data_IF_840566181687
#
_entry.id   IF_840566181687
#
_cell.length_a   1.000
_cell.length_b   1.000
_cell.length_c   1.000
_cell.angle_alpha   90.00
_cell.angle_beta   90.00
_cell.angle_gamma   90.00
#
_symmetry.space_group_name_H-M   'P 1'
#
loop_
_entity.id
_entity.type
_entity.pdbx_description
1 polymer ?
#
# COMPACT_ATOMS: atom_id res chain seq x y z
N UNK A 1 -29.56 6.79 -23.24
CA UNK A 1 -30.17 6.23 -22.46
C UNK A 1 -29.71 6.33 -21.08
N UNK A 2 -30.32 6.25 -20.06
CA UNK A 2 -29.88 6.63 -18.56
C UNK A 2 -29.33 5.08 -18.20
N UNK A 3 -27.88 5.54 -17.44
CA UNK A 3 -26.83 4.88 -16.89
C UNK A 3 -27.31 3.32 -16.16
N UNK A 4 -28.57 3.52 -16.19
CA UNK A 4 -29.00 2.18 -14.85
C UNK A 4 -29.35 1.46 -16.17
N UNK A 5 -29.60 1.52 -17.47
CA UNK A 5 -30.40 0.69 -18.44
C UNK A 5 -28.97 0.58 -19.50
N UNK A 6 -27.40 0.39 -19.41
CA UNK A 6 -26.28 0.30 -19.79
C UNK A 6 -25.74 -1.19 -18.84
N UNK A 7 -25.15 -1.87 -20.20
CA UNK A 7 -24.60 -3.92 -19.27
C UNK A 7 -23.33 -2.54 -18.44
N UNK A 8 -23.23 -3.08 -17.10
CA UNK A 8 -22.18 -2.65 -16.38
C UNK A 8 -21.53 -3.80 -15.81
N UNK A 9 -22.41 -4.95 -15.61
CA UNK A 9 -21.59 -6.37 -14.94
C UNK A 9 -22.61 -7.09 -15.89
N UNK A 10 -21.65 -8.68 -15.49
CA UNK A 10 -22.13 -9.85 -16.18
C UNK A 10 -23.06 -9.74 -15.84
N UNK A 11 -23.86 -10.03 -14.45
CA UNK A 11 -25.17 -10.31 -14.01
C UNK A 11 -26.16 -9.47 -15.00
N UNK A 12 -25.83 -8.07 -15.37
CA UNK A 12 -27.09 -7.01 -15.96
C UNK A 12 -27.45 -7.90 -17.58
N UNK A 13 -26.41 -8.63 -18.31
CA UNK A 13 -26.54 -9.43 -19.25
C UNK A 13 -27.63 -10.46 -18.55
N UNK A 14 -27.33 -11.13 -17.56
CA UNK A 14 -28.59 -12.58 -17.67
C UNK A 14 -29.51 -12.62 -17.23
N UNK A 15 -29.53 -10.95 -16.32
CA UNK A 15 -30.99 -10.38 -15.63
C UNK A 15 -32.14 -10.18 -17.22
N UNK A 16 -31.31 -9.16 -18.15
CA UNK A 16 -32.11 -9.01 -19.02
C UNK A 16 -32.39 -9.60 -20.14
N UNK A 17 -31.59 -10.74 -20.43
CA UNK A 17 -32.10 -11.70 -20.80
C UNK A 17 -32.84 -12.60 -20.55
N UNK A 18 -33.48 -12.80 -18.96
CA UNK A 18 -34.08 -13.77 -18.56
C UNK A 18 -35.48 -12.73 -18.53
N UNK A 19 -35.33 -11.71 -17.91
CA UNK A 19 -36.58 -10.49 -18.57
C UNK A 19 -37.36 -10.60 -19.95
N UNK A 20 -36.54 -10.52 -20.51
CA UNK A 20 -36.94 -10.41 -22.15
C UNK A 20 -37.98 -12.06 -22.65
N UNK A 21 -37.66 -13.17 -21.47
CA UNK A 21 -37.76 -14.55 -21.19
C UNK A 21 -36.93 -15.68 -21.85
N UNK A 22 -35.62 -15.21 -22.12
CA UNK A 22 -35.33 -16.25 -21.95
C UNK A 22 -35.43 -17.10 -20.85
N UNK A 23 -34.79 -18.39 -21.43
CA UNK A 23 -34.70 -19.69 -20.35
C UNK A 23 -33.41 -19.98 -19.29
N UNK A 24 -33.42 -19.48 -18.16
CA UNK A 24 -32.27 -18.55 -17.30
C UNK A 24 -31.02 -20.18 -17.49
N UNK A 25 -30.87 -21.23 -17.38
CA UNK A 25 -30.00 -21.91 -18.25
C UNK A 25 -29.20 -21.33 -19.44
N UNK A 26 -30.10 -20.99 -20.54
CA UNK A 26 -29.64 -20.78 -21.42
C UNK A 26 -28.83 -18.61 -21.55
N UNK A 27 -29.50 -17.95 -20.72
CA UNK A 27 -29.32 -16.47 -20.52
C UNK A 27 -27.76 -16.89 -19.52
N UNK A 28 -27.37 -17.81 -18.89
CA UNK A 28 -26.39 -18.06 -18.23
C UNK A 28 -25.44 -18.25 -19.47
N UNK A 29 -25.87 -19.04 -20.13
CA UNK A 29 -24.40 -19.75 -21.19
C UNK A 29 -23.88 -18.51 -22.21
N UNK A 30 -24.51 -18.23 -22.25
CA UNK A 30 -25.04 -16.47 -23.01
C UNK A 30 -24.07 -15.64 -22.26
N UNK A 31 -24.41 -15.58 -21.37
CA UNK A 31 -23.43 -14.58 -20.33
C UNK A 31 -21.97 -14.90 -20.01
N UNK A 32 -22.03 -15.93 -19.68
CA UNK A 32 -20.76 -16.83 -19.20
C UNK A 32 -19.90 -16.82 -20.88
N UNK A 33 -20.34 -16.63 -22.26
CA UNK A 33 -19.76 -16.92 -23.38
C UNK A 33 -19.30 -15.37 -23.38
N UNK A 34 -19.99 -14.60 -23.13
CA UNK A 34 -20.05 -12.96 -23.30
C UNK A 34 -18.83 -12.35 -22.52
N UNK A 35 -18.74 -12.73 -21.36
CA UNK A 35 -17.82 -12.16 -19.87
C UNK A 35 -16.18 -12.82 -20.37
N UNK A 36 -16.03 -14.13 -20.96
CA UNK A 36 -15.09 -14.11 -21.41
C UNK A 36 -14.39 -13.79 -22.62
N UNK A 37 -14.90 -12.76 -23.15
CA UNK A 37 -14.77 -11.97 -24.53
C UNK A 37 -14.90 -13.09 -25.82
N UNK A 38 -15.69 -13.89 -25.54
CA UNK A 38 -15.44 -15.35 -26.52
C UNK A 38 -16.36 -14.68 -27.93
N UNK A 39 -17.63 -13.80 -28.45
CA UNK A 39 -17.82 -13.23 -29.17
C UNK A 39 -17.01 -13.01 -30.28
N UNK A 40 -15.90 -13.01 -30.17
CA UNK A 40 -14.56 -12.78 -31.21
C UNK A 40 -13.69 -13.81 -31.30
N UNK A 41 -13.28 -14.34 -30.48
CA UNK A 41 -12.93 -15.73 -31.03
C UNK A 41 -13.41 -16.94 -31.18
N UNK A 42 -14.83 -16.87 -30.49
CA UNK A 42 -15.13 -18.35 -31.31
C UNK A 42 -17.14 -17.53 -32.36
N UNK A 43 -16.75 -16.85 -33.46
CA UNK A 43 -17.57 -16.53 -34.08
C UNK A 43 -19.19 -17.71 -34.19
N UNK A 44 -18.91 -18.96 -34.54
CA UNK A 44 -19.96 -19.79 -35.12
C UNK A 44 -20.75 -20.24 -33.91
N UNK A 45 -20.42 -20.04 -32.31
CA UNK A 45 -20.91 -20.26 -31.16
C UNK A 45 -21.25 -19.03 -30.91
N UNK A 46 -21.06 -17.88 -31.26
CA UNK A 46 -21.48 -16.46 -30.98
C UNK A 46 -22.98 -16.09 -32.39
N UNK A 47 -22.60 -16.50 -33.22
CA UNK A 47 -23.96 -16.30 -34.32
C UNK A 47 -25.32 -17.09 -33.76
N UNK A 48 -24.85 -18.57 -33.34
CA UNK A 48 -26.23 -19.18 -33.14
C UNK A 48 -26.95 -18.56 -31.57
N UNK A 49 -25.99 -17.91 -30.73
CA UNK A 49 -26.47 -17.15 -29.28
C UNK A 49 -26.98 -15.42 -30.07
N UNK A 50 -26.36 -15.02 -31.21
CA UNK A 50 -26.96 -13.93 -31.62
C UNK A 50 -28.11 -14.14 -32.30
N UNK A 51 -28.75 -15.36 -32.93
CA UNK A 51 -29.70 -15.92 -33.41
C UNK A 51 -30.83 -15.92 -32.37
N UNK A 52 -30.38 -16.67 -31.06
CA UNK A 52 -30.87 -17.07 -30.00
C UNK A 52 -31.95 -15.66 -29.09
N UNK A 53 -31.19 -14.71 -29.11
CA UNK A 53 -31.44 -13.59 -28.77
C UNK A 53 -32.30 -12.76 -29.81
N UNK A 54 -31.91 -12.68 -31.00
CA UNK A 54 -32.89 -12.23 -32.01
C UNK A 54 -34.72 -12.67 -31.75
N UNK A 55 -34.31 -14.14 -31.58
CA UNK A 55 -35.99 -14.89 -32.03
C UNK A 55 -36.26 -14.49 -30.26
N UNK A 56 -36.03 -13.98 -29.09
CA UNK A 56 -36.24 -13.25 -28.03
C UNK A 56 -36.48 -11.73 -28.08
N UNK A 57 -36.44 -11.09 -29.15
CA UNK A 57 -36.36 -9.64 -28.95
C UNK A 57 -35.69 -8.73 -28.54
N UNK A 58 -34.29 -9.55 -28.22
CA UNK A 58 -33.30 -8.61 -27.38
C UNK A 58 -33.16 -7.53 -28.60
N UNK A 59 -32.83 -6.28 -28.02
CA UNK A 59 -32.65 -5.22 -28.96
C UNK A 59 -31.18 -5.38 -29.92
N UNK A 60 -31.14 -5.09 -31.06
CA UNK A 60 -30.28 -5.41 -31.34
C UNK A 60 -28.59 -4.34 -30.88
N UNK A 61 -28.93 -2.97 -30.08
CA UNK A 61 -27.95 -2.46 -29.75
C UNK A 61 -27.50 -3.50 -28.57
N UNK A 62 -27.94 -4.33 -28.00
CA UNK A 62 -27.82 -4.82 -26.67
C UNK A 62 -27.11 -6.20 -26.85
N UNK A 63 -27.22 -6.56 -28.16
CA UNK A 63 -26.32 -7.73 -28.80
C UNK A 63 -24.67 -6.97 -29.39
N UNK A 64 -25.13 -6.24 -30.01
CA UNK A 64 -23.61 -5.18 -30.50
C UNK A 64 -22.63 -4.82 -29.49
N UNK A 65 -23.30 -4.74 -28.44
CA UNK A 65 -22.46 -4.09 -26.90
C UNK A 65 -22.05 -5.64 -26.08
N UNK A 66 -22.41 -6.81 -26.48
CA UNK A 66 -22.28 -7.98 -25.83
C UNK A 66 -21.31 -8.29 -26.87
N UNK A 67 -21.04 -7.96 -27.97
CA UNK A 67 -20.08 -8.38 -28.66
C UNK A 67 -19.19 -7.76 -28.52
N UNK A 68 -18.77 -7.04 -28.30
CA UNK A 68 -18.05 -5.71 -27.89
C UNK A 68 -17.01 -6.04 -26.72
N UNK A 69 -17.64 -6.83 -25.31
CA UNK A 69 -16.91 -7.23 -24.22
C UNK A 69 -15.83 -7.69 -24.48
N UNK A 70 -14.74 -7.60 -24.00
CA UNK A 70 -13.70 -8.37 -23.75
C UNK A 70 -13.69 -9.11 -22.14
N UNK A 71 -13.70 -8.55 -20.92
CA UNK A 71 -13.85 -9.01 -20.33
C UNK A 71 -14.76 -8.42 -19.41
N UNK A 72 -15.86 -8.94 -18.11
CA UNK A 72 -16.53 -8.85 -17.44
C UNK A 72 -17.00 -9.12 -16.16
N UNK A 73 -17.09 -8.27 -15.25
CA UNK A 73 -16.64 -9.05 -13.63
C UNK A 73 -18.34 -8.64 -13.27
N UNK A 74 -18.05 -9.86 -12.37
CA UNK A 74 -19.64 -10.06 -11.39
C UNK A 74 -19.76 -8.85 -10.49
N UNK A 75 -21.18 -8.70 -10.37
CA UNK A 75 -21.57 -7.10 -9.97
C UNK A 75 -21.18 -7.37 -8.48
N UNK A 76 -21.55 -8.45 -7.65
CA UNK A 76 -21.02 -8.48 -6.44
C UNK A 76 -19.70 -8.81 -6.19
N UNK A 77 -18.79 -9.15 -6.98
CA UNK A 77 -17.01 -8.83 -7.02
C UNK A 77 -17.13 -6.97 -7.18
N UNK A 78 -17.84 -6.46 -7.79
CA UNK A 78 -17.63 -4.62 -8.05
C UNK A 78 -18.03 -4.14 -6.49
N UNK A 79 -19.26 -4.92 -6.63
CA UNK A 79 -19.51 -3.94 -4.96
C UNK A 79 -18.71 -4.32 -3.61
N UNK A 80 -18.60 -5.38 -3.44
CA UNK A 80 -17.45 -5.62 -2.68
C UNK A 80 -16.14 -5.17 -2.47
N UNK A 81 -14.96 -5.02 -3.66
CA UNK A 81 -14.24 -4.36 -3.73
C UNK A 81 -14.70 -2.75 -3.63
N UNK A 82 -15.51 -2.12 -4.19
CA UNK A 82 -16.03 -1.03 -4.26
C UNK A 82 -16.45 -0.07 -3.07
N UNK A 83 -16.95 -1.20 -2.24
CA UNK A 83 -17.04 -0.61 -0.52
C UNK A 83 -16.28 -0.97 0.08
N UNK A 84 -14.94 -1.82 -0.28
CA UNK A 84 -13.65 -1.65 0.55
C UNK A 84 -12.92 -0.83 0.29
N UNK A 85 -12.70 0.01 -1.16
CA UNK A 85 -12.18 0.79 -1.84
C UNK A 85 -12.56 2.16 -0.75
N UNK A 86 -14.07 2.71 -0.94
CA UNK A 86 -14.91 3.37 -0.76
C UNK A 86 -14.40 3.31 1.24
N UNK A 87 -14.52 2.26 2.01
CA UNK A 87 -14.24 2.46 3.28
C UNK A 87 -12.50 2.81 4.07
N UNK A 88 -11.87 2.54 2.83
CA UNK A 88 -10.23 2.45 2.96
C UNK A 88 -10.26 4.70 2.59
N UNK A 89 -10.89 4.91 1.29
CA UNK A 89 -10.67 6.02 1.23
C UNK A 89 -11.30 7.25 2.13
N UNK A 90 -12.51 6.99 2.61
CA UNK A 90 -12.72 7.49 4.27
C UNK A 90 -11.75 7.65 5.05
N UNK A 91 -11.26 6.77 5.57
CA UNK A 91 -9.96 7.14 6.67
C UNK A 91 -9.04 7.96 5.66
N UNK A 92 -8.55 7.68 4.63
CA UNK A 92 -7.44 8.41 3.94
C UNK A 92 -8.30 10.17 3.96
N UNK A 93 -9.65 10.63 3.86
CA UNK A 93 -10.10 11.72 4.22
C UNK A 93 -9.71 12.24 5.54
N UNK A 94 -10.64 10.97 6.62
CA UNK A 94 -11.04 12.17 7.92
C UNK A 94 -10.37 11.44 8.85
N UNK A 95 -9.29 10.36 8.73
CA UNK A 95 -8.52 9.82 9.50
C UNK A 95 -6.71 9.79 8.72
N UNK A 96 -6.16 10.97 8.22
CA UNK A 96 -5.28 10.80 7.40
C UNK A 96 -4.09 10.06 8.03
N UNK A 97 -3.63 10.16 9.25
CA UNK A 97 -2.51 9.89 9.96
C UNK A 97 -2.90 8.55 10.06
N UNK A 98 -3.61 7.72 10.55
CA UNK A 98 -4.16 6.67 10.43
C UNK A 98 -3.90 5.50 9.48
N UNK A 99 -4.21 6.39 8.51
CA UNK A 99 -4.28 6.08 6.97
C UNK A 99 -2.58 5.36 6.70
N UNK A 100 -2.52 6.57 6.96
CA UNK A 100 -0.90 6.70 6.25
C UNK A 100 0.34 5.68 7.06
N UNK A 101 0.02 5.79 8.39
CA UNK A 101 0.14 4.79 9.50
C UNK A 101 0.52 3.56 9.31
N UNK A 102 -0.79 3.30 9.12
CA UNK A 102 -1.47 2.00 8.17
C UNK A 102 -0.58 1.37 7.34
N UNK A 103 -0.81 2.19 6.09
CA UNK A 103 -0.54 1.78 4.81
C UNK A 103 1.31 1.39 4.47
N UNK A 104 1.64 2.91 5.37
CA UNK A 104 3.41 2.61 5.42
C UNK A 104 3.75 1.17 6.32
N UNK A 105 2.78 0.84 7.49
CA UNK A 105 3.52 0.01 8.38
C UNK A 105 3.15 -1.61 7.60
N UNK A 106 2.07 -1.54 6.73
CA UNK A 106 1.53 -3.09 6.02
C UNK A 106 2.31 -3.08 4.33
N UNK A 107 2.14 -2.25 4.09
CA UNK A 107 2.50 -2.39 2.53
C UNK A 107 3.64 -1.96 1.69
N UNK A 108 4.77 -1.56 2.66
CA UNK A 108 6.26 -1.46 1.90
C UNK A 108 7.30 -2.31 3.10
N UNK A 109 8.28 -2.11 2.55
CA UNK A 109 9.57 -2.92 3.37
C UNK A 109 10.89 -1.62 3.32
N UNK A 110 10.86 -0.74 1.74
CA UNK A 110 11.93 -0.62 1.39
C UNK A 110 11.93 0.80 1.62
N UNK A 111 13.04 1.75 2.82
CA UNK A 111 12.31 2.89 3.39
C UNK A 111 13.74 3.98 2.51
N UNK A 112 13.73 5.27 2.65
CA UNK A 112 14.37 6.46 2.95
C UNK A 112 14.18 7.09 3.89
N UNK A 113 14.62 7.01 4.82
CA UNK A 113 14.38 7.93 6.50
C UNK A 113 14.84 9.11 6.11
N UNK A 114 16.91 8.93 5.38
CA UNK A 114 17.05 10.82 5.75
C UNK A 114 15.66 11.28 4.57
N UNK A 115 15.78 11.12 3.54
CA UNK A 115 14.67 11.83 2.48
C UNK A 115 13.32 12.13 3.51
N UNK A 116 12.89 11.04 3.77
CA UNK A 116 11.21 11.28 4.02
C UNK A 116 11.62 12.29 5.73
N UNK A 117 12.43 12.11 6.24
CA UNK A 117 12.37 13.08 7.45
C UNK A 117 12.75 14.08 7.10
N UNK A 118 13.09 14.79 6.16
CA UNK A 118 13.98 15.99 5.88
C UNK A 118 12.65 16.52 5.14
N UNK A 119 11.54 15.98 4.50
CA UNK A 119 10.31 16.04 3.68
C UNK A 119 9.53 16.24 2.44
N UNK A 120 9.31 16.96 2.04
CA UNK A 120 8.35 17.50 0.58
C UNK A 120 10.10 17.38 -0.53
N UNK A 121 10.46 17.90 -0.57
CA UNK A 121 11.69 18.62 -1.46
C UNK A 121 12.98 17.72 -1.22
N UNK A 122 13.02 16.66 -0.75
CA UNK A 122 14.24 15.60 -0.61
C UNK A 122 13.81 14.35 -0.76
N UNK A 123 12.38 14.31 -0.26
CA UNK A 123 11.60 12.82 -1.20
C UNK A 123 11.35 13.35 -2.58
N UNK A 124 10.81 14.31 -3.24
CA UNK A 124 10.83 15.07 -4.36
C UNK A 124 12.55 14.50 -5.19
N UNK A 125 13.74 15.07 -4.80
CA UNK A 125 15.08 15.23 -4.55
C UNK A 125 15.29 13.52 -5.28
N UNK A 126 15.03 12.53 -4.37
CA UNK A 126 14.97 10.93 -4.15
C UNK A 126 14.43 10.24 -5.50
N UNK A 127 13.17 10.69 -5.36
CA UNK A 127 12.39 10.21 -6.84
C UNK A 127 13.07 10.61 -7.76
N UNK A 128 13.03 11.64 -8.22
CA UNK A 128 13.98 12.12 -9.79
C UNK A 128 14.99 11.35 -9.66
N UNK A 129 16.15 11.31 -8.63
CA UNK A 129 17.06 10.66 -8.37
C UNK A 129 17.21 9.16 -9.28
N UNK A 130 16.01 8.10 -8.83
CA UNK A 130 15.83 6.90 -9.25
C UNK A 130 14.99 6.80 -10.13
N UNK A 131 14.19 8.02 -10.90
CA UNK A 131 13.52 7.58 -12.05
C UNK A 131 14.29 7.93 -13.18
N UNK A 132 15.54 9.36 -12.92
CA UNK A 132 16.45 9.38 -13.97
C UNK A 132 17.05 8.33 -14.34
N UNK A 133 17.56 6.88 -13.50
CA UNK A 133 17.98 5.73 -13.81
C UNK A 133 17.61 5.05 -15.04
N UNK A 134 15.72 5.02 -15.13
CA UNK A 134 15.02 4.72 -16.14
C UNK A 134 14.90 3.01 -16.14
N UNK A 135 15.94 2.20 -16.69
CA UNK A 135 15.75 0.32 -16.78
C UNK A 135 16.81 0.78 -15.54
N UNK A 136 17.74 0.99 -15.28
CA UNK A 136 19.10 0.94 -14.74
C UNK A 136 18.50 0.70 -13.26
N UNK A 137 17.36 1.01 -12.67
CA UNK A 137 17.01 0.90 -11.40
C UNK A 137 16.73 -0.41 -11.23
N UNK A 138 17.80 -0.56 -9.96
CA UNK A 138 17.52 -2.04 -8.84
C UNK A 138 16.02 -1.94 -8.27
N UNK A 139 15.78 -3.67 -8.40
CA UNK A 139 14.63 -3.56 -7.51
C UNK A 139 13.76 -3.08 -6.82
N UNK A 140 15.20 -3.01 -5.84
CA UNK A 140 14.50 -2.21 -4.13
C UNK A 140 14.43 -0.30 -4.38
N UNK A 141 15.64 -0.13 -5.55
CA UNK A 141 14.93 1.29 -6.20
C UNK A 141 13.49 1.38 -6.45
N UNK A 142 12.94 0.93 -7.20
CA UNK A 142 11.87 0.82 -7.81
C UNK A 142 10.99 0.35 -6.86
N UNK A 143 11.17 -0.63 -6.16
CA UNK A 143 10.17 -0.63 -4.60
C UNK A 143 10.14 0.82 -3.94
N UNK A 144 11.45 1.27 -3.54
CA UNK A 144 11.35 2.89 -2.38
C UNK A 144 10.65 3.57 -3.28
N UNK A 145 11.16 3.56 -4.82
CA UNK A 145 10.08 4.70 -5.38
C UNK A 145 8.35 4.71 -5.26
N UNK A 146 7.92 3.50 -5.03
CA UNK A 146 6.38 3.52 -4.95
C UNK A 146 6.21 3.90 -3.11
N UNK A 147 7.13 3.56 -2.44
CA UNK A 147 7.11 4.42 -0.85
C UNK A 147 7.05 5.81 -1.31
N UNK A 148 8.02 6.41 -1.47
CA UNK A 148 8.58 7.61 -1.56
C UNK A 148 7.01 8.81 -2.54
N UNK A 149 6.38 8.50 -3.55
CA UNK A 149 5.34 7.89 -3.56
C UNK A 149 4.57 8.80 -2.86
N UNK A 150 4.12 7.76 -2.02
CA UNK A 150 2.90 7.83 -1.09
C UNK A 150 3.69 8.90 0.36
N UNK A 151 4.82 8.66 0.52
CA UNK A 151 4.79 9.71 0.99
C UNK A 151 5.08 11.06 0.88
N UNK A 152 5.55 11.26 -0.53
CA UNK A 152 5.49 12.48 -1.12
C UNK A 152 4.03 13.24 -0.75
N UNK A 153 2.82 12.22 -1.10
CA UNK A 153 1.47 12.66 -1.11
C UNK A 153 0.92 12.98 0.22
N UNK A 154 1.39 12.71 1.41
CA UNK A 154 1.64 12.41 3.17
C UNK A 154 2.10 13.69 3.39
N UNK A 155 3.70 13.98 3.02
CA UNK A 155 4.33 15.16 3.23
C UNK A 155 3.22 16.87 2.51
N UNK A 156 2.67 16.16 1.74
CA UNK A 156 1.58 17.45 0.68
C UNK A 156 0.51 17.23 1.60
N UNK A 157 -0.01 16.54 2.41
CA UNK A 157 -1.12 16.63 3.27
C UNK A 157 -0.57 17.42 4.76
N UNK A 158 0.20 17.66 5.07
CA UNK A 158 0.78 18.12 6.22
C UNK A 158 1.31 17.06 7.09
N UNK A 159 1.64 16.05 6.76
CA UNK A 159 1.92 14.59 7.72
C UNK A 159 3.43 15.13 7.68
N UNK A 160 4.40 14.85 8.80
CA UNK A 160 5.60 15.06 8.84
C UNK A 160 6.17 13.39 9.54
N UNK A 161 7.40 12.75 8.54
CA UNK A 161 8.04 12.21 9.00
C UNK A 161 9.16 12.30 10.10
N UNK A 162 8.79 11.37 11.59
CA UNK A 162 10.04 11.32 12.69
C UNK A 162 11.23 10.44 12.08
N UNK A 163 12.36 10.20 12.73
CA UNK A 163 13.18 9.61 12.62
C UNK A 163 12.94 8.17 13.55
N UNK A 164 13.48 7.71 13.77
CA UNK A 164 13.93 5.78 14.66
C UNK A 164 14.36 6.95 16.13
N UNK A 165 13.20 6.33 16.48
CA UNK A 165 12.87 7.08 18.09
C UNK A 165 13.06 5.84 19.11
N UNK A 166 14.46 5.86 20.11
CA UNK A 166 14.91 4.15 20.74
C UNK A 166 13.70 4.00 21.65
N UNK A 167 13.03 5.05 22.06
CA UNK A 167 11.89 5.11 23.53
C UNK A 167 10.19 4.88 23.23
N UNK A 168 10.36 5.37 21.62
CA UNK A 168 8.82 5.32 21.25
C UNK A 168 8.59 4.55 19.60
N UNK A 169 9.69 4.19 18.87
CA UNK A 169 9.59 3.24 17.97
C UNK A 169 9.03 1.75 18.00
N UNK A 170 8.09 1.81 17.33
CA UNK A 170 8.09 0.36 17.07
C UNK A 170 8.75 -1.04 16.26
N UNK A 171 8.68 -2.28 16.41
CA UNK A 171 9.58 -2.75 15.61
C UNK A 171 9.31 -2.83 14.16
N UNK A 172 7.81 -2.84 14.03
CA UNK A 172 7.52 -3.12 12.27
C UNK A 172 6.20 -1.40 12.09
N UNK A 173 5.87 -0.99 13.15
CA UNK A 173 4.67 -0.15 12.57
C UNK A 173 5.36 1.23 12.65
N UNK A 174 4.83 1.81 12.04
CA UNK A 174 4.69 3.54 11.81
C UNK A 174 3.57 3.92 13.48
N UNK A 175 4.36 4.46 14.51
CA UNK A 175 3.75 5.31 15.48
C UNK A 175 3.17 6.92 15.22
N UNK A 176 2.10 6.43 15.65
CA UNK A 176 1.45 8.40 15.22
C UNK A 176 1.39 8.77 16.78
N UNK A 177 1.91 10.14 16.44
CA UNK A 177 2.11 11.82 16.88
C UNK A 177 1.18 12.98 16.48
N UNK A 178 0.49 12.18 17.01
CA UNK A 178 -0.89 13.36 16.97
C UNK A 178 -1.02 15.01 17.42
N UNK A 179 0.21 14.69 18.16
CA UNK A 179 0.64 16.13 19.00
C UNK A 179 0.96 17.52 17.53
N UNK A 180 1.67 16.82 16.64
CA UNK A 180 2.41 17.53 15.59
C UNK A 180 2.18 16.86 14.08
N UNK A 181 0.96 15.98 14.31
CA UNK A 181 0.72 15.47 12.93
C UNK A 181 1.49 14.60 12.02
N UNK A 182 2.53 13.77 12.73
CA UNK A 182 3.69 12.93 12.28
C UNK A 182 3.77 11.30 12.86
N UNK A 183 4.57 10.80 12.16
CA UNK A 183 4.13 9.52 11.95
C UNK A 183 6.41 9.50 12.67
N UNK A 184 6.16 8.46 13.25
CA UNK A 184 7.53 8.02 13.95
C UNK A 184 8.17 6.73 13.16
N UNK A 185 9.42 6.67 12.32
CA UNK A 185 9.64 5.38 11.47
C UNK A 185 9.95 4.20 12.72
N UNK A 186 9.43 2.98 12.47
CA UNK A 186 10.01 2.10 13.38
C UNK A 186 11.19 0.81 12.83
N UNK A 187 11.38 0.55 13.79
CA UNK A 187 13.08 0.50 13.31
C UNK A 187 13.50 -0.90 12.32
N UNK A 188 12.77 -0.95 11.83
CA UNK A 188 12.85 -2.38 10.45
C UNK A 188 12.72 -1.29 9.46
N UNK A 189 12.47 0.14 10.03
CA UNK A 189 12.56 0.87 7.90
C UNK A 189 14.17 1.41 7.87
N UNK A 190 15.07 1.30 8.91
CA UNK A 190 16.65 1.23 8.79
C UNK A 190 17.03 -0.11 8.21
N UNK A 191 17.78 0.27 6.80
CA UNK A 191 18.24 -0.62 5.79
C UNK A 191 19.44 -1.82 6.56
N UNK A 192 19.36 -2.94 6.70
CA UNK A 192 20.02 -4.01 7.87
C UNK A 192 19.77 -4.16 9.27
N UNK A 193 18.40 -3.44 9.91
CA UNK A 193 17.70 -3.95 10.77
C UNK A 193 16.58 -4.99 10.50
N UNK A 194 17.19 -6.06 10.81
CA UNK A 194 15.74 -6.90 10.51
C UNK A 194 14.89 -7.67 11.94
N UNK A 195 13.36 -8.09 11.38
CA UNK A 195 12.09 -8.31 12.25
C UNK A 195 12.99 -8.47 13.78
N UNK A 196 13.94 -9.66 13.60
CA UNK A 196 14.07 -10.14 14.72
C UNK A 196 14.63 -9.21 15.75
N UNK A 197 15.89 -8.51 15.47
CA UNK A 197 16.52 -7.35 15.88
C UNK A 197 16.04 -6.43 16.37
N UNK A 198 14.94 -5.76 15.49
CA UNK A 198 13.59 -4.69 15.81
C UNK A 198 12.69 -5.42 17.14
N UNK A 199 12.12 -6.24 17.15
CA UNK A 199 11.48 -6.97 18.14
C UNK A 199 12.44 -7.62 19.50
N UNK A 200 13.50 -7.81 19.55
CA UNK A 200 14.38 -7.94 20.56
C UNK A 200 14.97 -6.40 21.37
N UNK A 201 14.68 -5.35 20.25
CA UNK A 201 15.24 -3.96 20.73
C UNK A 201 13.53 -3.62 21.68
N UNK A 202 12.74 -4.28 21.41
CA UNK A 202 11.10 -4.01 21.80
C UNK A 202 11.16 -4.49 23.36
N UNK A 203 11.70 -5.83 23.41
CA UNK A 203 11.53 -6.50 24.49
C UNK A 203 12.38 -5.70 25.53
N UNK A 204 13.60 -5.73 25.20
CA UNK A 204 14.41 -5.01 26.40
C UNK A 204 14.18 -3.73 26.71
N UNK A 205 14.13 -2.78 25.82
CA UNK A 205 13.35 -1.45 26.17
C UNK A 205 12.16 -2.00 27.03
N UNK A 206 11.22 -2.65 26.97
CA UNK A 206 9.92 -2.77 27.99
C UNK A 206 10.49 -3.64 29.18
N UNK A 207 11.46 -4.13 29.27
CA UNK A 207 11.96 -4.47 30.46
C UNK A 207 12.56 -3.32 31.09
N UNK A 208 13.52 -2.75 30.84
CA UNK A 208 14.05 -1.86 30.77
C UNK A 208 14.48 -0.64 29.94
N UNK A 209 14.98 0.32 30.37
CA UNK A 209 15.03 1.67 29.35
C UNK A 209 16.71 1.42 28.96
N UNK A 210 16.87 2.08 27.84
CA UNK A 210 18.76 1.91 27.25
C UNK A 210 19.37 2.99 28.13
N UNK A 211 20.54 2.78 28.60
CA UNK A 211 20.80 4.04 29.69
C UNK A 211 22.16 4.29 28.58
N UNK A 212 22.83 4.12 27.57
CA UNK A 212 24.12 4.29 26.69
C UNK A 212 23.84 3.58 25.48
N UNK A 213 24.72 3.66 24.38
CA UNK A 213 24.84 3.17 22.72
C UNK A 213 24.66 1.66 23.15
N UNK A 214 26.06 1.79 23.78
CA UNK A 214 26.71 0.39 24.50
C UNK A 214 25.50 -0.90 24.78
N UNK A 215 24.83 0.02 25.85
CA UNK A 215 23.78 -1.14 26.31
C UNK A 215 22.48 -1.17 25.35
N UNK A 216 22.04 -0.28 24.87
CA UNK A 216 21.46 -0.81 23.49
C UNK A 216 22.11 -1.76 22.60
N UNK A 217 22.95 -1.50 21.82
CA UNK A 217 24.01 -2.90 21.22
C UNK A 217 23.56 -3.93 21.67
N UNK A 218 24.37 -4.35 23.00
CA UNK A 218 24.42 -5.36 23.56
C UNK A 218 23.52 -6.09 24.10
N UNK A 219 22.14 -5.52 24.49
CA UNK A 219 20.90 -5.46 24.69
C UNK A 219 19.83 -6.10 23.68
N UNK A 220 19.78 -5.17 22.69
CA UNK A 220 19.01 -5.10 21.04
C UNK A 220 20.19 -6.19 20.22
N UNK A 221 21.22 -6.47 20.74
CA UNK A 221 21.50 -7.75 19.47
C UNK A 221 22.39 -6.63 18.52
N UNK A 222 22.24 -5.42 18.28
CA UNK A 222 22.18 -4.22 17.18
C UNK A 222 24.01 -4.84 16.96
N UNK A 223 23.91 -5.07 15.53
CA UNK A 223 25.84 -5.07 14.86
C UNK A 223 26.10 -3.35 14.97
N UNK A 224 27.56 -3.21 14.86
CA UNK A 224 28.09 -1.98 15.07
C UNK A 224 27.78 -1.35 14.03
N UNK A 225 27.79 -2.29 12.66
CA UNK A 225 27.56 -1.20 11.52
C UNK A 225 25.82 -0.44 11.25
N UNK A 226 25.25 -1.32 11.73
CA UNK A 226 23.74 -0.50 11.97
C UNK A 226 23.72 0.42 13.08
N UNK A 227 24.13 0.24 14.72
CA UNK A 227 24.73 1.31 15.61
C UNK A 227 25.28 2.55 14.90
N UNK A 228 26.62 2.51 13.95
CA UNK A 228 26.91 3.73 13.27
C UNK A 228 26.09 4.08 11.91
N UNK A 229 25.42 3.55 11.66
CA UNK A 229 24.19 4.40 10.90
C UNK A 229 23.24 5.51 11.66
N UNK A 230 22.39 4.47 12.84
CA UNK A 230 21.62 5.26 13.85
C UNK A 230 22.87 6.59 14.36
N UNK A 231 24.10 6.40 14.59
CA UNK A 231 25.02 7.51 15.03
C UNK A 231 24.51 8.31 14.35
N UNK A 232 25.13 7.94 13.05
CA UNK A 232 24.45 9.20 11.66
C UNK A 232 23.93 10.12 11.93
N UNK A 233 22.12 9.26 12.04
CA UNK A 233 21.35 9.73 11.77
C UNK A 233 21.20 10.06 12.59
N UNK A 234 21.39 10.48 14.12
CA UNK A 234 20.93 11.29 15.01
C UNK A 234 20.09 10.59 16.04
N UNK A 235 19.94 9.79 15.76
CA UNK A 235 18.89 8.66 16.76
C UNK A 235 19.24 7.82 17.99
N UNK A 236 20.43 8.33 18.36
CA UNK A 236 20.74 8.14 19.75
C UNK A 236 20.40 9.64 20.70
N UNK A 237 20.65 10.78 19.97
CA UNK A 237 20.58 11.88 20.83
C UNK A 237 21.99 12.35 21.51
N UNK A 238 21.33 12.48 23.05
CA UNK A 238 22.38 13.27 24.14
C UNK A 238 23.05 11.69 24.89
N UNK A 239 22.22 10.55 24.14
CA UNK A 239 22.66 9.35 24.60
C UNK A 239 24.02 8.92 24.95
N UNK A 240 24.80 8.65 26.59
CA UNK A 240 26.18 8.53 26.33
C UNK A 240 26.71 7.26 25.45
N UNK A 241 27.92 7.43 25.14
CA UNK A 241 28.36 5.95 24.27
C UNK A 241 28.45 5.15 25.62
N UNK A 242 29.01 4.67 26.79
CA UNK A 242 29.16 3.58 27.70
C UNK A 242 28.07 4.06 28.99
N UNK A 243 27.95 2.72 29.62
CA UNK A 243 27.13 3.35 30.82
C UNK A 243 28.35 3.30 31.93
N UNK A 244 29.60 3.18 31.90
CA UNK A 244 30.73 3.83 32.37
C UNK A 244 30.51 4.94 33.18
N UNK A 245 30.41 5.33 34.09
CA UNK A 245 30.51 7.34 35.13
C UNK A 245 31.88 6.60 34.89
N UNK A 246 32.58 7.91 33.72
CA UNK A 246 34.27 8.58 34.29
C UNK A 246 33.35 9.24 35.38
N UNK A 247 34.61 8.86 35.86
CA UNK A 247 35.48 9.21 37.64
C UNK A 247 35.67 10.74 37.59
N UNK A 248 35.72 11.15 36.03
CA UNK A 248 36.44 12.35 35.36
C UNK A 248 35.25 13.35 34.95
N UNK A 249 34.20 12.95 34.76
CA UNK A 249 33.20 14.15 34.72
C UNK A 249 32.69 14.79 35.86
N UNK A 250 33.16 15.08 36.82
CA UNK A 250 33.02 16.33 38.10
C UNK A 250 34.28 17.23 38.25
N UNK A 251 34.87 17.29 37.60
CA UNK A 251 35.99 18.12 37.86
C UNK A 251 36.28 19.10 36.56
N UNK A 252 35.57 20.23 35.95
CA UNK A 252 36.07 21.43 35.72
C UNK A 252 34.78 22.40 35.79
#
# INVERSE_FOLDING_TARGET
DPFSKVIGCRDDIMVELMYQGLEPYKAFKIMEFVRKGKASKDPETWAGYVDTMKKANIPEWFINSCAKIKYMFPKAHAAAYVTSAFRIAWYKVHKPLVYYATYFSTRFQDFDIEAMVKGYDAIRAKMLEIQSKGYDATNKESSLLETLKLALEATARGIKFKNIDIEKSDGANFIMDESDNSLIMPFRSLDGLGDAVANKIIEERNQKAFYSIEDFQNRGKVNQTTVDKMRVMGVFGNMPETSQLSLFDGVL
#
